data_IF_845121231610
#
_entry.id   IF_845121231610
#
_cell.length_a   1.000
_cell.length_b   1.000
_cell.length_c   1.000
_cell.angle_alpha   90.00
_cell.angle_beta   90.00
_cell.angle_gamma   90.00
#
_symmetry.space_group_name_H-M   'P 1'
#
loop_
_entity.id
_entity.type
_entity.pdbx_description
1 polymer ?
#
# COMPACT_ATOMS: atom_id res chain seq x y z
N UNK A 1 0.85 0.11 0.59
CA UNK A 1 1.86 0.08 0.90
C UNK A 1 2.25 1.24 1.39
N UNK A 2 3.10 1.77 2.96
CA UNK A 2 3.78 2.85 3.56
C UNK A 2 4.76 2.96 2.69
N UNK A 3 5.48 4.24 2.13
CA UNK A 3 6.99 4.83 1.85
C UNK A 3 7.47 5.63 2.84
N UNK A 4 8.41 5.48 2.95
CA UNK A 4 9.49 6.75 4.07
C UNK A 4 10.97 6.22 3.95
N UNK A 5 11.94 7.06 4.90
CA UNK A 5 13.00 6.65 4.46
C UNK A 5 13.27 5.13 5.11
N UNK A 6 14.85 5.07 4.07
CA UNK A 6 15.13 4.43 5.13
C UNK A 6 16.32 3.92 6.41
N UNK A 7 16.53 5.90 6.47
CA UNK A 7 17.50 5.97 7.75
C UNK A 7 19.01 6.16 6.71
N UNK A 8 19.25 5.64 5.63
CA UNK A 8 20.61 6.12 5.00
C UNK A 8 20.53 6.46 4.08
N UNK A 9 19.34 7.70 3.82
CA UNK A 9 19.11 8.34 1.94
C UNK A 9 18.32 7.69 1.19
N UNK A 10 17.65 6.04 1.47
CA UNK A 10 17.51 5.43 0.18
C UNK A 10 15.51 5.73 0.80
N UNK A 11 14.73 4.80 -0.15
CA UNK A 11 13.04 4.50 0.52
C UNK A 11 13.12 3.34 0.79
N UNK A 12 12.65 3.32 2.05
CA UNK A 12 12.11 1.99 2.67
C UNK A 12 10.47 1.65 2.44
N UNK A 13 9.90 0.80 2.37
CA UNK A 13 8.41 0.68 1.70
C UNK A 13 8.29 -0.50 2.86
N UNK A 14 6.85 -0.11 3.53
CA UNK A 14 5.89 -1.30 4.42
C UNK A 14 4.92 -1.78 3.65
N UNK A 15 4.58 -3.01 3.78
CA UNK A 15 3.47 -3.38 3.46
C UNK A 15 2.59 -3.44 4.82
N UNK A 16 1.51 -2.94 4.36
CA UNK A 16 0.32 -2.79 5.63
C UNK A 16 -0.70 -3.81 5.37
N UNK A 17 -1.36 -4.20 4.31
CA UNK A 17 -2.31 -4.99 3.88
C UNK A 17 -2.15 -5.88 2.64
N UNK A 18 -2.19 -6.84 2.81
CA UNK A 18 -3.53 -7.66 3.88
C UNK A 18 -2.20 -8.04 5.29
N UNK A 19 -3.28 -7.80 6.15
CA UNK A 19 -3.12 -8.18 7.89
C UNK A 19 -3.47 -10.23 8.23
N UNK A 20 -2.52 -10.49 8.93
CA UNK A 20 -2.43 -12.14 8.80
C UNK A 20 -4.67 -12.37 9.19
N UNK A 21 -5.06 -11.57 10.40
CA UNK A 21 -6.45 -11.67 11.00
C UNK A 21 -7.56 -10.88 9.70
N UNK A 22 -6.74 -10.38 8.72
CA UNK A 22 -7.78 -9.40 7.38
C UNK A 22 -7.96 -10.66 6.25
N UNK A 23 -9.22 -10.97 6.13
CA UNK A 23 -9.67 -12.08 4.85
C UNK A 23 -8.89 -13.05 5.19
N UNK A 24 -8.19 -13.55 5.94
CA UNK A 24 -7.54 -14.87 6.04
C UNK A 24 -5.23 -14.37 5.53
N UNK A 25 -5.46 -13.64 5.57
CA UNK A 25 -4.30 -12.82 5.17
C UNK A 25 -4.30 -12.88 3.60
N UNK A 26 -5.27 -12.65 2.86
CA UNK A 26 -5.32 -13.01 1.52
C UNK A 26 -6.07 -11.23 1.03
N UNK A 27 -5.32 -10.66 -0.29
CA UNK A 27 -5.77 -9.30 -0.62
C UNK A 27 -6.83 -9.62 -1.67
N UNK A 28 -7.32 -10.72 -1.55
CA UNK A 28 -8.11 -11.43 -2.62
C UNK A 28 -9.84 -10.76 -2.73
N UNK A 29 -10.37 -10.35 -3.25
CA UNK A 29 -11.90 -9.90 -3.03
C UNK A 29 -12.65 -10.74 -3.76
N UNK A 30 -13.99 -11.31 -3.79
CA UNK A 30 -15.02 -11.59 -4.99
C UNK A 30 -15.31 -9.75 -5.18
N UNK A 31 -16.28 -10.07 -6.35
CA UNK A 31 -17.23 -8.80 -7.26
C UNK A 31 -17.50 -8.53 -5.96
N UNK A 32 -17.87 -7.72 -5.88
CA UNK A 32 -18.86 -6.50 -5.15
C UNK A 32 -18.44 -6.84 -3.73
N UNK A 33 -17.86 -7.54 -3.34
CA UNK A 33 -17.41 -7.48 -1.60
C UNK A 33 -16.70 -6.56 -1.12
N UNK A 34 -17.75 -5.92 0.02
CA UNK A 34 -17.25 -4.69 1.08
C UNK A 34 -16.04 -5.12 1.52
N UNK A 35 -14.87 -4.68 1.93
CA UNK A 35 -14.08 -4.79 3.02
C UNK A 35 -13.48 -3.77 3.55
N UNK A 36 -13.86 -3.76 4.72
CA UNK A 36 -12.99 -2.70 5.73
C UNK A 36 -12.14 -3.70 6.39
N UNK A 37 -10.77 -2.38 6.59
CA UNK A 37 -9.62 -3.02 6.82
C UNK A 37 -9.57 -2.36 8.42
N UNK A 38 -8.20 -2.78 9.31
CA UNK A 38 -8.35 -2.55 10.42
C UNK A 38 -7.58 -0.89 10.09
N UNK A 39 -7.72 -0.24 11.50
CA UNK A 39 -7.03 1.40 11.67
C UNK A 39 -5.67 1.07 11.51
N UNK A 40 -4.89 1.76 11.38
CA UNK A 40 -3.60 2.79 11.41
C UNK A 40 -3.33 3.43 12.04
N UNK A 41 -2.26 3.84 13.13
CA UNK A 41 -1.72 5.41 13.95
C UNK A 41 -0.68 5.60 13.43
N UNK A 42 -0.81 6.48 12.89
CA UNK A 42 0.75 7.58 11.90
C UNK A 42 1.30 7.58 13.59
N UNK A 43 2.53 7.70 13.19
CA UNK A 43 3.87 8.23 14.74
C UNK A 43 3.36 9.53 15.31
N UNK A 44 4.03 9.74 16.00
CA UNK A 44 4.13 10.81 16.69
C UNK A 44 4.63 12.25 15.86
N UNK A 45 5.97 11.89 14.84
CA UNK A 45 6.61 13.19 14.09
C UNK A 45 5.48 13.69 13.12
N UNK A 46 5.69 14.43 13.40
CA UNK A 46 4.88 15.91 11.94
C UNK A 46 5.59 15.63 10.76
N UNK A 47 5.01 15.37 10.20
CA UNK A 47 5.44 15.33 8.45
C UNK A 47 3.98 14.61 7.28
N UNK A 48 4.35 14.31 6.47
CA UNK A 48 3.34 14.13 5.13
C UNK A 48 4.15 11.93 5.47
N UNK A 49 2.76 11.55 5.56
CA UNK A 49 2.58 10.16 5.34
C UNK A 49 2.53 9.89 3.50
N UNK A 50 3.30 8.62 3.06
CA UNK A 50 3.12 8.61 1.89
C UNK A 50 2.37 6.89 1.49
N UNK A 51 1.07 7.08 1.18
CA UNK A 51 0.11 5.70 1.94
C UNK A 51 0.01 5.44 -0.51
N UNK A 52 0.66 4.34 -0.43
CA UNK A 52 0.43 3.56 -1.82
C UNK A 52 -0.85 2.47 -1.97
N UNK A 53 -1.83 3.03 -2.21
CA UNK A 53 -2.99 2.47 -2.58
C UNK A 53 -2.91 1.19 -3.93
N UNK A 54 -2.91 0.15 -3.76
CA UNK A 54 -3.15 -0.55 -5.25
C UNK A 54 -4.42 -1.70 -4.98
N UNK A 55 -5.02 -1.38 -6.53
CA UNK A 55 -5.69 -2.65 -6.85
C UNK A 55 -5.61 -3.01 -8.21
N UNK A 56 -5.93 -4.50 -8.25
CA UNK A 56 -5.83 -5.18 -9.42
C UNK A 56 -6.94 -6.23 -9.64
N UNK A 57 -6.73 -6.48 -10.67
CA UNK A 57 -7.69 -7.71 -11.01
C UNK A 57 -7.63 -9.01 -11.14
N UNK A 58 -6.15 -9.10 -10.80
CA UNK A 58 -5.13 -10.50 -11.14
C UNK A 58 -4.20 -10.39 -9.41
N UNK A 59 -3.57 -11.85 -9.61
CA UNK A 59 -2.21 -11.03 -8.55
C UNK A 59 -1.24 -10.52 -9.36
N UNK A 60 -0.25 -9.64 -8.39
CA UNK A 60 0.49 -8.94 -8.84
C UNK A 60 2.07 -9.98 -8.03
N UNK A 61 2.69 -10.45 -9.10
CA UNK A 61 3.90 -11.13 -8.62
C UNK A 61 4.60 -10.48 -7.56
N UNK A 62 5.08 -9.35 -7.97
CA UNK A 62 6.22 -8.43 -7.24
C UNK A 62 5.57 -8.39 -5.89
N UNK A 63 3.99 -7.43 -5.62
CA UNK A 63 3.48 -7.24 -4.62
C UNK A 63 3.17 -9.07 -3.51
N UNK A 64 2.85 -10.06 -4.56
CA UNK A 64 2.28 -11.08 -4.04
C UNK A 64 3.55 -12.32 -2.73
N UNK A 65 4.99 -11.73 -3.69
CA UNK A 65 6.39 -11.80 -2.96
C UNK A 65 6.61 -11.36 -2.14
N UNK A 66 6.23 -10.14 -1.18
CA UNK A 66 6.06 -9.35 -0.15
C UNK A 66 5.24 -9.55 0.68
N UNK A 67 4.33 -10.67 0.67
CA UNK A 67 2.97 -10.52 1.42
C UNK A 67 3.53 -11.26 2.84
N UNK A 68 4.33 -12.14 3.20
CA UNK A 68 5.02 -12.76 4.19
C UNK A 68 5.84 -11.97 4.99
N UNK A 69 5.68 -10.32 4.89
CA UNK A 69 6.71 -9.52 5.70
C UNK A 69 5.39 -8.95 6.66
N UNK A 70 3.90 -9.03 7.00
CA UNK A 70 3.32 -8.31 7.66
C UNK A 70 3.12 -9.71 8.71
N UNK A 71 4.12 -9.50 9.73
CA UNK A 71 4.09 -10.29 10.71
C UNK A 71 4.71 -9.86 11.92
N UNK A 72 4.89 -10.34 12.99
CA UNK A 72 5.45 -9.90 14.65
C UNK A 72 7.00 -9.37 14.19
N UNK A 73 7.83 -9.87 13.73
CA UNK A 73 9.20 -9.41 13.66
C UNK A 73 9.22 -8.58 12.19
N UNK A 74 8.69 -8.51 11.45
CA UNK A 74 9.39 -7.69 10.30
C UNK A 74 8.16 -6.46 10.16
N UNK A 75 7.32 -6.61 11.16
CA UNK A 75 5.96 -5.39 10.84
C UNK A 75 5.84 -4.75 9.48
N UNK A 76 5.30 -5.27 8.88
CA UNK A 76 5.39 -5.24 7.23
C UNK A 76 6.45 -4.52 6.61
N UNK A 77 7.56 -4.31 7.26
CA UNK A 77 8.97 -3.99 6.70
C UNK A 77 9.58 -5.16 5.18
N UNK A 78 9.79 -4.35 4.37
CA UNK A 78 10.56 -5.17 3.17
C UNK A 78 11.77 -5.04 3.10
N UNK A 79 12.40 -5.71 4.10
CA UNK A 79 14.14 -5.80 3.91
C UNK A 79 15.19 -6.60 3.09
N UNK A 80 14.41 -6.85 2.61
CA UNK A 80 15.33 -7.99 0.92
C UNK A 80 15.26 -6.11 0.21
N UNK A 81 15.96 -5.82 -0.28
CA UNK A 81 16.40 -5.25 -1.30
C UNK A 81 16.15 -5.25 -2.76
N UNK A 82 16.13 -6.63 -3.67
CA UNK A 82 15.70 -6.89 -4.52
C UNK A 82 13.99 -7.02 -4.44
N UNK A 83 13.33 -7.66 -3.23
CA UNK A 83 12.28 -7.14 -3.70
C UNK A 83 11.54 -5.61 -3.37
N UNK A 84 12.30 -4.73 -2.45
CA UNK A 84 11.93 -3.75 -2.31
C UNK A 84 11.83 -3.08 -3.33
N UNK A 85 13.38 -2.66 -4.68
CA UNK A 85 13.14 -2.50 -5.88
C UNK A 85 12.26 -2.72 -6.78
N UNK A 86 11.82 -4.16 -6.76
CA UNK A 86 10.40 -4.53 -7.48
C UNK A 86 9.54 -3.75 -7.05
N UNK A 87 9.17 -3.85 -5.65
CA UNK A 87 7.91 -3.21 -5.40
C UNK A 87 7.71 -1.76 -5.82
N UNK A 88 9.43 -0.83 -5.77
CA UNK A 88 9.20 0.37 -5.83
C UNK A 88 8.93 0.55 -7.56
N UNK A 89 9.18 -0.23 -8.29
CA UNK A 89 9.32 0.08 -9.76
C UNK A 89 7.94 -0.74 -10.36
N UNK A 90 6.88 -1.55 -9.16
CA UNK A 90 5.83 -1.43 -9.65
C UNK A 90 5.31 -0.30 -9.59
N UNK A 91 5.54 0.23 -7.97
CA UNK A 91 4.32 1.78 -8.02
C UNK A 91 4.84 2.50 -8.73
N UNK A 92 5.83 2.55 -9.27
CA UNK A 92 5.99 3.63 -10.22
C UNK A 92 5.61 3.48 -11.69
N UNK A 93 5.63 2.61 -12.27
CA UNK A 93 4.88 2.43 -13.28
C UNK A 93 3.54 2.19 -13.42
N UNK A 94 2.32 2.18 -12.43
CA UNK A 94 1.34 1.58 -12.28
C UNK A 94 0.57 2.98 -11.98
N UNK A 95 1.34 4.29 -11.94
CA UNK A 95 0.88 5.45 -11.37
C UNK A 95 0.47 6.26 -13.29
N UNK A 96 0.42 5.53 -13.82
CA UNK A 96 0.30 6.23 -15.53
C UNK A 96 -1.37 6.22 -15.43
N UNK A 97 -2.21 5.52 -15.29
CA UNK A 97 -3.51 5.38 -15.21
C UNK A 97 -4.11 6.49 -14.10
N UNK A 98 -4.52 7.52 -13.87
CA UNK A 98 -4.72 8.68 -12.95
C UNK A 98 -6.73 7.96 -12.70
N UNK A 99 -6.53 7.08 -11.49
CA UNK A 99 -8.06 6.83 -11.27
C UNK A 99 -8.37 8.32 -10.99
N UNK A 100 -10.04 8.03 -10.49
CA UNK A 100 -10.80 8.99 -10.17
C UNK A 100 -10.95 9.43 -8.58
N UNK A 101 -10.51 10.86 -8.04
CA UNK A 101 -10.05 10.92 -6.69
C UNK A 101 -11.12 11.94 -6.32
N UNK A 102 -12.00 11.84 -5.56
CA UNK A 102 -12.88 12.52 -4.96
C UNK A 102 -12.45 12.94 -3.40
N UNK A 103 -11.88 14.21 -3.17
CA UNK A 103 -11.73 14.31 -1.75
C UNK A 103 -13.17 14.74 -0.84
N UNK A 104 -13.42 14.22 0.01
CA UNK A 104 -14.62 15.09 1.00
C UNK A 104 -13.93 14.76 2.58
N UNK A 105 -13.69 15.95 2.50
CA UNK A 105 -13.39 16.31 4.16
C UNK A 105 -11.58 15.92 4.18
N UNK A 106 -12.01 14.61 5.48
CA UNK A 106 -10.55 13.99 5.41
C UNK A 106 -10.72 12.04 5.15
N UNK A 107 -11.19 12.24 4.05
CA UNK A 107 -11.66 11.39 3.13
C UNK A 107 -11.41 11.53 1.68
N UNK A 108 -10.71 10.10 1.27
CA UNK A 108 -10.37 9.49 -0.18
C UNK A 108 -11.00 8.66 -1.02
N UNK A 109 -11.73 9.20 -1.80
CA UNK A 109 -12.58 8.06 -2.83
C UNK A 109 -11.46 7.80 -3.77
N UNK A 110 -11.40 6.42 -4.31
CA UNK A 110 -10.76 6.22 -5.45
C UNK A 110 -11.42 5.56 -6.08
N UNK A 111 -11.79 5.82 -7.34
CA UNK A 111 -12.48 4.85 -8.76
C UNK A 111 -11.38 4.19 -9.75
N UNK A 112 -11.34 3.24 -10.25
CA UNK A 112 -11.00 2.56 -11.46
C UNK A 112 -11.55 1.81 -12.37
N UNK A 113 -11.96 2.09 -13.45
CA UNK A 113 -11.97 1.03 -14.53
C UNK A 113 -10.95 0.19 -15.10
N UNK A 114 -9.24 0.23 -14.77
CA UNK A 114 -8.25 -0.33 -15.26
C UNK A 114 -8.39 -2.11 -14.40
N UNK A 115 -7.26 -2.76 -15.07
CA UNK A 115 -7.07 -4.27 -14.40
C UNK A 115 -6.21 -3.43 -13.46
N UNK A 116 -5.33 -2.66 -13.48
CA UNK A 116 -4.49 -2.18 -12.33
C UNK A 116 -4.81 -0.71 -12.20
N UNK A 117 -4.78 -0.24 -10.87
CA UNK A 117 -4.91 0.92 -9.92
C UNK A 117 -3.75 1.27 -9.41
N UNK A 118 -3.08 2.21 -9.04
CA UNK A 118 -1.82 2.48 -8.27
C UNK A 118 -1.28 3.90 -8.03
N UNK A 119 -1.66 4.49 -6.63
CA UNK A 119 -2.63 5.54 -5.63
C UNK A 119 -1.29 5.91 -4.73
N UNK A 120 -1.03 7.34 -5.05
CA UNK A 120 -0.33 7.70 -3.96
C UNK A 120 -1.18 8.43 -3.10
N UNK A 121 -1.66 8.65 -1.94
CA UNK A 121 -1.97 9.66 -1.27
C UNK A 121 -1.36 9.86 -0.42
N UNK A 122 -0.88 10.72 0.04
CA UNK A 122 -0.49 11.56 0.70
C UNK A 122 -1.28 12.31 2.04
N UNK A 123 -0.87 12.25 3.13
CA UNK A 123 -1.60 12.25 4.39
C UNK A 123 -0.35 13.68 5.21
N UNK A 124 -0.56 14.51 5.36
CA UNK A 124 -0.63 15.51 6.40
C UNK A 124 -0.60 15.43 7.24
N UNK A 125 0.07 15.53 8.57
CA UNK A 125 -0.53 15.51 9.97
C UNK A 125 0.88 16.74 10.93
N UNK A 126 0.02 17.23 12.06
CA UNK A 126 0.64 17.79 12.79
C UNK A 126 0.32 18.18 14.13
#
# INVERSE_FOLDING_TARGET
>A
FNEGPDGKGGTSYNLLYPTPSANNGSAQLAADQQMQTGWYVFDRNQGTEKFWIVWSTEPVADLEAVKGVVNPQDKGAIKDRGKAEAVRAFLSRGNTSRPEVHKVDKQSVIRSTGDVSVNLVELEHH
#
